data_IF_365623480408
#
_entry.id   IF_365623480408
#
_cell.length_a   1.000
_cell.length_b   1.000
_cell.length_c   1.000
_cell.angle_alpha   90.00
_cell.angle_beta   90.00
_cell.angle_gamma   90.00
#
_symmetry.space_group_name_H-M   'P 1'
#
loop_
_entity.id
_entity.type
_entity.pdbx_description
1 polymer ?
#
# COMPACT_ATOMS: atom_id res chain seq x y z
N UNK A 1 -39.19 -27.48 -33.96
CA UNK A 1 -38.92 -26.01 -33.12
C UNK A 1 -37.68 -26.44 -32.04
N UNK A 2 -36.48 -26.38 -32.56
CA UNK A 2 -35.47 -27.08 -31.51
C UNK A 2 -34.83 -25.74 -30.47
N UNK A 3 -34.82 -25.71 -29.63
CA UNK A 3 -33.91 -24.51 -28.00
C UNK A 3 -33.07 -25.13 -28.46
N UNK A 4 -31.63 -24.47 -29.32
CA UNK A 4 -30.52 -24.41 -28.78
C UNK A 4 -29.85 -23.87 -27.63
N UNK A 5 -29.81 -24.30 -26.38
CA UNK A 5 -29.22 -24.50 -25.74
C UNK A 5 -27.73 -23.78 -26.14
N UNK A 6 -27.16 -22.40 -25.76
CA UNK A 6 -25.70 -22.34 -25.26
C UNK A 6 -25.48 -22.62 -24.25
N UNK A 7 -24.58 -23.42 -24.32
CA UNK A 7 -23.56 -24.07 -23.41
C UNK A 7 -22.71 -22.64 -23.09
N UNK A 8 -22.73 -22.18 -22.09
CA UNK A 8 -21.76 -21.30 -21.64
C UNK A 8 -20.59 -22.30 -21.61
N UNK A 9 -19.45 -22.43 -22.37
CA UNK A 9 -17.67 -22.44 -22.09
C UNK A 9 -17.73 -22.11 -21.10
N UNK A 10 -17.68 -22.02 -19.93
CA UNK A 10 -16.55 -21.82 -18.55
C UNK A 10 -15.68 -22.98 -19.06
N UNK A 11 -14.50 -21.64 -20.42
CA UNK A 11 -13.11 -22.03 -19.63
C UNK A 11 -12.55 -21.82 -18.42
N UNK A 12 -11.68 -22.40 -17.93
CA UNK A 12 -11.29 -22.23 -16.57
C UNK A 12 -10.38 -20.88 -16.21
N UNK A 13 -10.52 -20.26 -15.75
CA UNK A 13 -10.00 -18.81 -15.84
C UNK A 13 -8.80 -18.95 -15.51
N UNK A 14 -7.83 -19.07 -16.18
CA UNK A 14 -6.06 -19.13 -15.99
C UNK A 14 -5.82 -18.23 -14.58
N UNK A 15 -5.30 -18.49 -13.66
CA UNK A 15 -4.66 -17.64 -12.68
C UNK A 15 -3.67 -16.59 -13.56
N UNK A 16 -4.06 -15.37 -13.19
CA UNK A 16 -3.50 -13.82 -13.82
C UNK A 16 -1.84 -13.79 -13.44
N UNK A 17 -1.64 -14.13 -12.07
CA UNK A 17 -0.59 -14.05 -11.33
C UNK A 17 -0.07 -15.20 -11.03
N UNK A 18 1.33 -15.76 -10.67
CA UNK A 18 2.23 -16.90 -10.45
C UNK A 18 2.68 -16.23 -8.70
N UNK A 19 2.63 -17.25 -8.07
CA UNK A 19 3.29 -16.92 -7.23
C UNK A 19 4.91 -16.48 -7.20
N UNK A 20 5.39 -15.18 -6.22
CA UNK A 20 6.68 -14.16 -6.71
C UNK A 20 7.42 -14.93 -5.23
N UNK A 21 9.32 -15.10 -5.27
CA UNK A 21 9.67 -15.42 -4.55
C UNK A 21 10.78 -14.22 -4.07
N UNK A 22 10.41 -13.72 -3.32
CA UNK A 22 11.70 -12.40 -2.43
C UNK A 22 12.88 -13.46 -1.62
N UNK A 23 13.54 -13.51 -1.74
CA UNK A 23 14.64 -14.24 -1.33
C UNK A 23 13.92 -16.09 -0.47
N UNK A 24 13.79 -15.79 0.64
CA UNK A 24 12.95 -17.19 1.35
C UNK A 24 11.83 -17.35 1.52
N UNK A 25 11.41 -15.74 0.91
CA UNK A 25 9.37 -15.39 1.47
C UNK A 25 9.26 -15.50 -0.03
N UNK A 26 8.05 -16.57 0.22
CA UNK A 26 6.92 -16.59 -1.17
C UNK A 26 5.42 -15.68 -0.88
N UNK A 27 5.54 -14.99 -1.99
CA UNK A 27 4.08 -14.27 -1.87
C UNK A 27 3.10 -15.28 -3.38
N UNK A 28 2.13 -15.82 -2.68
CA UNK A 28 1.54 -16.44 -3.22
C UNK A 28 0.32 -16.23 -4.34
N UNK A 29 0.02 -14.66 -4.12
CA UNK A 29 -0.53 -13.81 -4.99
C UNK A 29 -0.11 -12.03 -4.72
N UNK A 30 0.71 -11.90 -5.64
CA UNK A 30 0.93 -10.33 -5.41
C UNK A 30 0.79 -9.40 -5.24
N UNK A 31 -0.49 -9.61 -4.46
CA UNK A 31 -1.09 -8.63 -4.22
C UNK A 31 -0.54 -7.43 -3.56
N UNK A 32 -0.19 -5.93 -3.30
CA UNK A 32 0.56 -5.42 -2.09
C UNK A 32 -0.18 -4.65 -1.63
N UNK A 33 -0.18 -4.44 -0.43
CA UNK A 33 -0.40 -2.42 0.10
C UNK A 33 0.89 -1.92 0.28
N UNK A 34 0.66 -0.73 -0.12
CA UNK A 34 1.52 0.13 -0.59
C UNK A 34 1.90 0.19 0.60
N UNK A 35 3.03 1.55 1.12
CA UNK A 35 3.68 2.08 2.31
C UNK A 35 2.81 3.33 1.97
N UNK A 36 2.22 4.18 3.36
CA UNK A 36 1.55 5.60 2.79
C UNK A 36 1.37 6.64 4.36
N UNK A 37 2.85 7.00 4.30
CA UNK A 37 2.88 7.86 6.12
C UNK A 37 1.71 8.15 6.49
N UNK A 38 1.04 7.74 7.55
CA UNK A 38 -0.17 8.54 8.21
C UNK A 38 -1.30 7.70 7.80
N UNK A 39 -0.80 6.33 7.02
CA UNK A 39 -2.38 5.95 6.76
C UNK A 39 -2.10 3.96 6.82
N UNK A 40 -0.78 3.88 6.81
CA UNK A 40 -0.59 2.06 6.75
C UNK A 40 -0.08 1.98 7.66
N UNK A 41 -0.71 2.33 9.16
CA UNK A 41 -0.46 1.96 10.22
C UNK A 41 -0.63 0.31 10.59
N UNK A 42 -0.14 0.09 11.48
CA UNK A 42 -0.16 -1.46 12.12
C UNK A 42 -2.24 -1.85 12.58
N UNK A 43 -2.75 -0.87 12.43
CA UNK A 43 -4.27 -0.86 12.81
C UNK A 43 -5.05 -1.03 11.44
N UNK A 44 -4.56 0.27 10.51
CA UNK A 44 -5.43 -0.49 9.11
C UNK A 44 -3.92 -1.42 7.86
N UNK A 45 -3.22 -2.09 8.24
CA UNK A 45 -2.55 -2.61 7.74
C UNK A 45 -2.91 -4.35 7.72
N UNK A 46 -3.10 -4.77 9.54
CA UNK A 46 -3.86 -5.31 9.72
C UNK A 46 -5.55 -5.60 9.36
N UNK A 47 -6.42 -4.72 9.22
CA UNK A 47 -7.44 -4.56 8.62
C UNK A 47 -7.32 -4.89 7.20
N UNK A 48 -6.60 -4.44 6.07
CA UNK A 48 -6.56 -4.90 5.25
C UNK A 48 -6.29 -6.59 5.31
N UNK A 49 -5.43 -6.74 5.84
CA UNK A 49 -4.66 -8.51 5.90
C UNK A 49 -6.66 -9.10 5.91
N UNK A 50 -6.93 -8.80 6.82
CA UNK A 50 -8.44 -9.49 6.81
C UNK A 50 -9.64 -9.72 5.94
N UNK A 51 -9.06 -9.26 4.70
CA UNK A 51 -9.45 -9.00 3.56
C UNK A 51 -8.74 -9.80 2.44
N UNK A 52 -7.49 -9.96 2.67
CA UNK A 52 -6.29 -10.37 1.71
C UNK A 52 -5.88 -9.42 1.38
N UNK A 53 -4.50 -9.79 1.35
CA UNK A 53 -3.12 -8.81 0.61
C UNK A 53 -1.98 -9.96 0.77
N UNK A 54 -1.43 -10.64 -0.43
CA UNK A 54 0.05 -11.08 -0.42
C UNK A 54 1.54 -10.35 0.14
N UNK A 55 1.09 -8.65 0.61
CA UNK A 55 2.35 -8.51 1.28
C UNK A 55 1.75 -7.18 1.75
N UNK A 56 1.56 -6.68 2.97
CA UNK A 56 1.84 -5.28 3.45
C UNK A 56 3.06 -5.02 3.91
N UNK A 57 3.86 -3.66 3.46
CA UNK A 57 4.84 -2.59 3.86
C UNK A 57 4.21 -1.69 4.87
N UNK A 58 4.87 -1.39 5.72
CA UNK A 58 4.97 -0.90 6.80
C UNK A 58 4.95 1.04 6.89
N UNK A 59 4.68 1.54 6.69
CA UNK A 59 4.86 2.89 7.01
C UNK A 59 6.07 3.21 6.87
N UNK A 60 6.50 4.52 5.63
CA UNK A 60 8.24 4.71 6.17
C UNK A 60 9.22 5.10 6.67
N UNK A 61 9.97 4.23 7.57
CA UNK A 61 10.82 4.67 9.01
C UNK A 61 11.90 5.27 8.51
N UNK A 62 12.11 6.88 9.10
CA UNK A 62 13.68 7.18 9.06
C UNK A 62 14.83 6.29 9.29
N UNK A 63 15.64 6.42 8.93
CA UNK A 63 16.81 5.27 9.48
C UNK A 63 17.34 6.01 10.37
N UNK A 64 17.88 7.18 10.51
CA UNK A 64 18.33 8.00 11.61
C UNK A 64 17.24 8.27 13.16
N UNK A 65 16.14 8.26 12.47
CA UNK A 65 15.12 8.06 14.14
C UNK A 65 14.71 6.29 14.35
N UNK A 66 14.71 5.24 13.67
CA UNK A 66 14.75 4.38 14.06
C UNK A 66 15.96 3.78 15.05
N UNK A 67 17.16 3.88 14.33
CA UNK A 67 18.55 3.81 15.47
C UNK A 67 18.20 4.27 16.90
N UNK A 68 17.91 5.69 16.98
CA UNK A 68 17.50 6.01 18.00
C UNK A 68 16.21 5.98 19.47
N UNK A 69 15.15 4.81 18.40
CA UNK A 69 14.40 3.91 18.93
C UNK A 69 13.10 4.90 19.21
N UNK A 70 12.77 6.35 18.57
CA UNK A 70 11.90 7.11 19.33
C UNK A 70 10.73 6.46 19.13
N UNK A 71 10.01 6.98 20.04
CA UNK A 71 8.63 6.72 19.98
C UNK A 71 7.99 6.17 19.09
N UNK A 72 7.91 7.05 17.90
CA UNK A 72 7.24 7.26 16.37
C UNK A 72 7.54 6.43 16.02
N UNK A 73 9.42 6.28 15.73
CA UNK A 73 9.63 5.19 14.70
C UNK A 73 9.45 3.72 15.27
N UNK A 74 9.30 3.78 16.66
CA UNK A 74 8.89 1.89 17.18
C UNK A 74 7.74 1.66 17.19
N UNK A 75 6.75 3.19 16.96
CA UNK A 75 5.01 2.84 16.61
C UNK A 75 5.02 2.57 15.00
N UNK A 76 6.14 3.00 14.14
CA UNK A 76 5.95 2.78 13.07
C UNK A 76 6.39 1.61 12.52
N UNK A 77 7.37 1.36 13.30
CA UNK A 77 8.00 -0.24 13.26
C UNK A 77 6.58 -1.55 14.06
N UNK A 78 5.87 -0.85 14.48
CA UNK A 78 5.17 -2.14 15.23
C UNK A 78 3.48 -3.02 13.78
N UNK A 79 3.74 -4.12 14.31
CA UNK A 79 3.55 -5.14 13.18
C UNK A 79 2.30 -6.08 14.43
N UNK A 80 1.62 -6.95 13.20
CA UNK A 80 0.42 -7.54 14.46
C UNK A 80 0.86 -8.51 13.66
N UNK A 81 0.80 -10.47 14.25
CA UNK A 81 1.20 -11.20 13.80
C UNK A 81 0.09 -11.82 12.96
N UNK A 82 -0.84 -10.83 12.43
CA UNK A 82 -1.47 -11.72 11.06
C UNK A 82 -1.24 -10.67 9.61
N UNK A 83 -0.21 -10.15 10.22
CA UNK A 83 0.27 -9.43 9.14
C UNK A 83 1.72 -10.23 8.32
N UNK A 84 1.65 -10.90 9.09
CA UNK A 84 2.79 -12.02 8.03
C UNK A 84 2.54 -12.77 6.69
N UNK A 85 3.68 -12.73 6.03
CA UNK A 85 5.22 -11.72 6.31
C UNK A 85 5.13 -10.15 6.38
N UNK A 86 5.62 -9.89 6.95
CA UNK A 86 5.48 -7.92 6.98
C UNK A 86 7.15 -7.42 6.35
N UNK A 87 7.22 -6.48 5.84
CA UNK A 87 7.90 -5.43 5.01
C UNK A 87 8.03 -4.53 5.86
N UNK A 88 9.12 -4.11 6.35
CA UNK A 88 9.48 -2.65 6.77
C UNK A 88 10.33 -1.38 5.97
N UNK A 89 9.74 -0.63 5.63
CA UNK A 89 10.46 0.08 4.55
C UNK A 89 10.85 1.13 5.39
N UNK A 90 12.14 1.65 5.19
CA UNK A 90 13.20 2.43 5.37
C UNK A 90 13.39 3.08 4.51
N UNK A 91 13.81 4.50 5.39
CA UNK A 91 14.18 5.63 4.14
C UNK A 91 15.31 6.72 4.87
N UNK A 92 16.45 6.87 4.11
CA UNK A 92 17.85 7.74 5.01
C UNK A 92 18.67 8.01 3.41
N UNK A 93 19.51 8.56 3.84
CA UNK A 93 21.16 8.86 3.05
C UNK A 93 22.30 8.93 3.70
N UNK A 94 22.23 7.97 4.97
CA UNK A 94 23.35 7.60 5.15
C UNK A 94 23.38 5.80 5.03
N UNK A 95 24.41 5.40 4.50
CA UNK A 95 24.66 3.75 4.00
C UNK A 95 24.60 3.02 5.93
N UNK A 96 25.49 3.73 6.83
CA UNK A 96 25.71 3.11 7.79
C UNK A 96 24.30 3.56 8.59
N UNK A 97 23.71 4.66 8.62
CA UNK A 97 22.07 4.49 9.42
C UNK A 97 21.26 3.38 8.92
N UNK A 98 21.37 3.42 7.29
CA UNK A 98 20.20 2.38 6.86
C UNK A 98 20.76 0.98 7.01
N UNK A 99 21.85 0.73 7.28
CA UNK A 99 22.45 -0.73 7.63
C UNK A 99 22.31 -1.15 9.09
N UNK A 100 22.14 -0.09 9.64
CA UNK A 100 21.75 -0.05 11.16
C UNK A 100 20.38 -0.66 11.29
N UNK A 101 19.44 0.19 10.85
CA UNK A 101 17.91 0.65 11.05
C UNK A 101 17.89 -0.71 10.08
N UNK A 102 18.59 -1.14 9.32
CA UNK A 102 17.95 -2.68 9.17
C UNK A 102 18.19 -3.67 9.87
N UNK A 103 19.47 -3.77 10.42
CA UNK A 103 20.06 -5.09 11.53
C UNK A 103 18.56 -4.69 12.62
N UNK A 104 18.29 -3.53 13.13
CA UNK A 104 17.42 -3.31 14.03
C UNK A 104 15.67 -4.06 13.83
N UNK A 105 15.62 -3.65 12.25
CA UNK A 105 14.02 -4.07 12.36
C UNK A 105 14.30 -5.17 11.84
N UNK A 106 15.41 -6.37 11.37
CA UNK A 106 14.86 -7.59 11.18
C UNK A 106 15.31 -8.54 12.82
N UNK A 107 15.79 -8.04 13.33
CA UNK A 107 16.25 -8.32 14.98
C UNK A 107 14.53 -8.43 15.52
N UNK A 108 13.61 -7.66 15.01
CA UNK A 108 12.50 -7.14 15.45
C UNK A 108 11.51 -8.05 14.90
N UNK A 109 11.90 -9.18 13.99
CA UNK A 109 10.99 -10.36 12.98
C UNK A 109 10.52 -9.45 12.03
N UNK A 110 11.60 -8.20 11.11
CA UNK A 110 10.93 -8.17 9.50
C UNK A 110 10.94 -8.81 8.54
N UNK A 111 10.47 -9.79 7.90
CA UNK A 111 10.52 -10.87 7.29
C UNK A 111 11.43 -10.25 5.53
N UNK A 112 11.27 -8.88 5.41
CA UNK A 112 11.47 -8.13 4.44
C UNK A 112 12.15 -6.70 4.86
N UNK A 113 13.24 -6.03 4.14
CA UNK A 113 13.56 -4.85 4.62
C UNK A 113 13.36 -4.25 2.95
N UNK A 114 12.61 -3.09 3.38
CA UNK A 114 12.31 -2.33 2.05
C UNK A 114 12.85 -1.45 1.61
N UNK A 115 13.58 -0.35 1.11
CA UNK A 115 14.22 0.85 0.69
C UNK A 115 13.30 1.48 -0.05
N UNK A 116 12.71 2.73 0.30
CA UNK A 116 12.42 4.06 -0.22
C UNK A 116 13.31 4.77 -1.12
N UNK A 117 12.73 4.84 -2.11
CA UNK A 117 13.48 5.48 -3.34
C UNK A 117 12.52 6.11 -3.93
N UNK A 118 11.31 6.37 -3.57
CA UNK A 118 9.86 7.19 -4.04
C UNK A 118 9.09 8.26 -3.16
N UNK A 119 9.32 8.68 -2.34
CA UNK A 119 8.52 9.23 -1.69
C UNK A 119 9.05 11.00 -2.16
N UNK A 120 8.41 11.41 -2.74
CA UNK A 120 8.26 12.79 -3.07
C UNK A 120 8.07 14.16 -2.10
N UNK A 121 8.03 13.90 -0.93
CA UNK A 121 7.29 14.82 0.08
C UNK A 121 8.77 15.96 0.21
N UNK A 122 8.93 17.16 0.29
CA UNK A 122 10.15 18.49 0.56
C UNK A 122 10.78 17.78 1.62
N UNK A 123 9.95 17.58 2.82
CA UNK A 123 11.06 16.92 4.11
C UNK A 123 11.98 15.71 3.84
N UNK A 124 11.42 14.90 3.16
CA UNK A 124 12.64 13.98 2.60
C UNK A 124 13.40 13.87 1.76
N UNK A 125 12.87 14.72 0.60
CA UNK A 125 13.85 14.92 -0.77
C UNK A 125 14.86 16.03 0.07
N UNK A 126 14.51 17.35 1.05
CA UNK A 126 15.64 18.09 1.20
C UNK A 126 16.53 17.04 2.21
N UNK A 127 16.34 16.14 2.91
CA UNK A 127 17.21 15.33 3.31
C UNK A 127 17.95 14.33 2.14
N UNK A 128 18.11 14.24 1.37
CA UNK A 128 18.92 13.50 0.13
C UNK A 128 18.40 12.16 0.37
N UNK A 129 17.09 11.79 0.88
CA UNK A 129 16.61 10.71 0.97
C UNK A 129 14.92 10.51 -0.06
N UNK A 130 14.55 9.02 0.25
CA UNK A 130 13.35 9.09 -0.65
C UNK A 130 13.35 8.96 -2.50
N UNK A 131 13.19 9.99 -3.18
CA UNK A 131 13.26 10.20 -4.65
C UNK A 131 13.72 11.04 -5.19
N UNK A 132 15.00 11.75 -4.02
CA UNK A 132 15.95 12.14 -4.37
C UNK A 132 17.03 11.49 -5.01
N UNK A 133 17.26 10.25 -4.75
CA UNK A 133 18.16 9.25 -4.72
C UNK A 133 17.59 8.72 -6.04
N UNK A 134 17.09 9.23 -7.04
CA UNK A 134 16.31 8.79 -8.08
C UNK A 134 17.37 10.31 -8.94
N UNK A 135 18.30 11.27 -8.15
CA UNK A 135 19.12 11.78 -8.69
C UNK A 135 20.64 11.28 -8.64
N UNK A 136 20.97 10.67 -7.66
CA UNK A 136 22.34 10.05 -7.55
C UNK A 136 22.20 9.12 -7.49
N UNK A 137 22.60 8.10 -8.60
CA UNK A 137 22.76 6.42 -8.68
C UNK A 137 23.51 5.76 -7.91
N UNK A 138 24.89 6.85 -7.58
CA UNK A 138 25.87 6.57 -6.63
C UNK A 138 25.39 5.93 -5.34
N UNK A 139 25.33 7.15 -4.86
CA UNK A 139 24.55 7.09 -3.62
C UNK A 139 23.39 6.10 -3.06
N UNK A 140 22.52 5.75 -4.34
CA UNK A 140 21.22 4.97 -4.16
C UNK A 140 21.75 3.39 -3.92
N UNK A 141 23.11 3.14 -4.91
CA UNK A 141 24.21 2.45 -4.73
C UNK A 141 24.44 1.71 -3.71
N UNK A 142 25.31 3.02 -2.76
CA UNK A 142 25.70 2.18 -1.97
C UNK A 142 24.85 2.69 -0.59
N UNK A 143 23.64 2.83 -0.82
CA UNK A 143 22.60 2.36 0.84
C UNK A 143 22.23 1.18 0.18
N UNK A 144 21.69 0.77 -1.31
CA UNK A 144 21.48 -0.67 -0.99
C UNK A 144 22.20 -1.27 -1.45
N UNK A 145 23.47 -1.72 -1.12
CA UNK A 145 24.50 -2.32 -0.59
C UNK A 145 25.07 -2.33 0.89
N UNK A 146 24.96 -1.39 1.47
CA UNK A 146 24.99 -1.93 3.06
C UNK A 146 23.92 -2.13 3.53
N UNK A 147 22.67 -1.90 2.90
CA UNK A 147 21.39 -2.22 3.86
C UNK A 147 21.62 -4.46 3.17
N UNK A 148 21.93 -4.44 1.77
CA UNK A 148 21.72 -6.06 1.77
C UNK A 148 22.61 -6.82 2.70
N UNK A 149 24.08 -6.12 2.57
CA UNK A 149 25.34 -6.80 3.29
C UNK A 149 24.77 -6.77 5.06
N UNK A 150 23.94 -6.35 5.17
CA UNK A 150 23.67 -5.89 6.59
C UNK A 150 22.60 -6.93 7.08
N UNK A 151 22.14 -7.59 6.85
CA UNK A 151 21.00 -8.33 7.13
C UNK A 151 20.58 -9.75 6.37
N UNK A 152 20.66 -10.88 6.99
CA UNK A 152 20.18 -12.01 6.02
C UNK A 152 18.76 -12.07 5.52
N UNK A 153 17.22 -10.98 5.85
CA UNK A 153 16.53 -11.25 5.56
C UNK A 153 16.67 -10.29 3.88
N UNK A 154 15.91 -10.53 2.85
CA UNK A 154 15.68 -9.96 1.60
C UNK A 154 15.52 -8.48 1.95
N UNK A 155 16.05 -7.95 0.58
CA UNK A 155 15.91 -6.74 0.47
C UNK A 155 15.36 -6.32 -0.55
N UNK A 156 14.09 -5.29 -0.54
CA UNK A 156 13.38 -4.90 -1.89
C UNK A 156 13.82 -2.97 -2.21
N UNK A 157 13.37 -2.90 -3.12
CA UNK A 157 13.75 -1.20 -3.54
C UNK A 157 12.25 -0.53 -4.08
N UNK A 158 11.66 0.20 -3.61
CA UNK A 158 10.41 0.79 -3.88
C UNK A 158 10.87 2.30 -4.85
N UNK A 159 10.88 2.22 -5.77
CA UNK A 159 11.09 3.81 -6.22
C UNK A 159 9.98 4.20 -7.48
N UNK A 160 10.50 5.83 -8.02
CA UNK A 160 9.80 5.78 -8.98
C UNK A 160 10.36 6.10 -10.24
N UNK A 161 9.69 6.27 -12.05
CA UNK A 161 10.19 5.95 -13.10
C UNK A 161 11.72 6.90 -12.59
N UNK A 162 11.61 8.36 -12.22
CA UNK A 162 13.05 8.70 -12.28
C UNK A 162 12.50 10.45 -11.43
N UNK A 163 13.51 11.14 -11.66
CA UNK A 163 13.24 12.56 -10.89
C UNK A 163 11.83 13.42 -11.84
N UNK A 164 12.46 13.49 -13.22
CA UNK A 164 11.24 14.00 -14.07
C UNK A 164 11.63 13.29 -15.23
N UNK A 165 10.75 13.96 -16.41
CA UNK A 165 10.88 13.47 -17.72
C UNK A 165 11.72 13.64 -18.70
N UNK A 166 12.74 14.34 -18.10
CA UNK A 166 14.48 14.20 -18.50
C UNK A 166 15.19 13.12 -17.83
N UNK A 167 14.98 12.92 -16.44
CA UNK A 167 15.67 11.96 -16.18
C UNK A 167 14.74 10.63 -15.74
N UNK A 168 14.28 9.60 -16.60
CA UNK A 168 13.70 8.32 -16.47
C UNK A 168 14.43 7.00 -16.15
N UNK A 169 15.17 7.14 -14.93
CA UNK A 169 16.21 6.74 -14.85
C UNK A 169 16.19 4.91 -14.12
N UNK A 170 14.80 4.56 -13.68
CA UNK A 170 14.35 3.40 -12.87
C UNK A 170 14.65 1.97 -13.44
N UNK A 171 14.91 2.11 -14.77
CA UNK A 171 15.57 0.86 -15.53
C UNK A 171 16.97 0.53 -14.84
N UNK A 172 17.76 1.62 -14.99
CA UNK A 172 19.26 1.87 -14.59
C UNK A 172 19.35 1.39 -13.05
N UNK A 173 18.62 1.63 -12.56
CA UNK A 173 18.45 1.72 -11.02
C UNK A 173 18.53 0.14 -10.41
N UNK A 174 17.29 -0.08 -11.70
CA UNK A 174 16.62 -1.40 -11.36
C UNK A 174 17.68 -2.62 -11.48
N UNK A 175 18.72 -2.49 -12.86
CA UNK A 175 19.81 -3.29 -13.14
C UNK A 175 20.72 -3.14 -11.82
N UNK A 176 21.25 -1.75 -11.55
CA UNK A 176 21.89 -1.93 -10.05
C UNK A 176 21.43 -2.49 -8.93
N UNK A 177 20.11 -2.01 -8.69
CA UNK A 177 19.58 -2.92 -7.19
C UNK A 177 20.04 -4.34 -7.27
N UNK A 178 19.65 -5.20 -8.43
CA UNK A 178 19.42 -6.41 -9.13
C UNK A 178 20.78 -7.18 -8.40
N UNK A 179 22.01 -6.44 -9.01
CA UNK A 179 23.67 -6.97 -9.39
C UNK A 179 23.93 -6.69 -7.60
N UNK A 180 23.46 -5.82 -7.11
CA UNK A 180 23.50 -5.33 -5.14
C UNK A 180 22.80 -6.49 -4.56
N UNK A 181 22.06 -7.39 -4.81
CA UNK A 181 21.38 -8.69 -4.50
C UNK A 181 19.98 -8.13 -4.06
N UNK A 182 19.42 -7.23 -4.10
CA UNK A 182 18.24 -6.53 -3.88
C UNK A 182 16.93 -8.17 -4.59
N UNK A 183 15.91 -8.38 -4.04
CA UNK A 183 15.15 -9.17 -4.40
C UNK A 183 13.97 -9.28 -4.79
N UNK A 184 13.42 -7.83 -5.28
CA UNK A 184 12.41 -7.11 -5.49
C UNK A 184 12.42 -6.02 -6.24
N UNK A 185 11.73 -5.54 -7.10
CA UNK A 185 11.76 -3.85 -7.33
C UNK A 185 10.14 -3.48 -7.45
N UNK A 186 9.69 -2.69 -6.73
CA UNK A 186 8.32 -1.89 -6.99
C UNK A 186 8.43 -0.38 -7.46
N UNK A 187 7.51 -0.32 -8.82
CA UNK A 187 8.02 1.10 -9.50
C UNK A 187 6.33 1.71 -9.17
N UNK A 188 6.39 2.87 -8.75
CA UNK A 188 5.68 3.65 -8.92
C UNK A 188 5.28 4.57 -10.55
N UNK A 189 4.65 4.27 -11.68
CA UNK A 189 4.52 4.72 -12.90
C UNK A 189 4.47 6.66 -13.06
N UNK A 190 4.76 7.15 -11.99
CA UNK A 190 5.13 8.49 -11.76
C UNK A 190 6.50 9.26 -11.90
N UNK A 191 7.24 10.28 -12.31
CA UNK A 191 8.31 10.94 -11.87
C UNK A 191 8.24 11.77 -10.36
N UNK A 192 9.21 12.13 -9.53
CA UNK A 192 9.09 12.64 -8.72
C UNK A 192 8.36 14.11 -9.03
N UNK A 193 8.67 14.98 -9.73
CA UNK A 193 8.10 16.16 -10.22
C UNK A 193 6.68 15.87 -10.37
N UNK A 194 5.98 15.04 -10.92
CA UNK A 194 4.47 14.60 -10.91
C UNK A 194 4.13 15.24 -9.84
N UNK A 195 4.70 14.35 -8.51
CA UNK A 195 4.29 14.00 -7.16
C UNK A 195 2.72 12.78 -7.71
N UNK A 196 1.40 13.75 -8.00
CA UNK A 196 0.44 12.79 -7.56
C UNK A 196 -0.52 13.19 -9.00
N UNK A 197 0.46 14.49 -9.82
CA UNK A 197 -0.79 14.84 -11.02
C UNK A 197 -0.40 13.78 -12.34
N UNK A 198 -1.72 14.08 -13.02
CA UNK A 198 -1.57 13.21 -14.53
C UNK A 198 -2.03 11.88 -13.77
N UNK A 199 -1.67 10.91 -14.90
CA UNK A 199 -1.89 9.42 -14.76
C UNK A 199 -0.67 8.81 -14.56
N UNK A 200 -0.45 7.73 -13.76
CA UNK A 200 0.44 6.82 -13.59
C UNK A 200 1.05 6.29 -15.51
N UNK A 201 1.91 5.96 -15.47
CA UNK A 201 2.22 5.82 -16.64
C UNK A 201 2.98 4.00 -16.39
N UNK A 202 1.82 3.43 -16.53
CA UNK A 202 2.05 1.42 -16.62
C UNK A 202 2.99 1.20 -17.40
N UNK A 203 2.61 1.46 -18.80
CA UNK A 203 3.93 1.01 -20.01
C UNK A 203 5.16 1.47 -19.85
N UNK A 204 5.71 2.58 -19.10
CA UNK A 204 6.98 2.64 -18.59
C UNK A 204 7.52 1.46 -17.67
N UNK A 205 6.71 1.27 -16.66
CA UNK A 205 6.57 -0.39 -15.88
C UNK A 205 7.88 -1.39 -17.10
N UNK A 206 7.28 -1.47 -17.76
CA UNK A 206 7.71 -2.60 -18.99
C UNK A 206 8.66 -2.72 -19.22
N UNK A 207 9.66 -1.00 -19.56
CA UNK A 207 11.14 -0.84 -18.96
C UNK A 207 11.83 -1.77 -18.19
N UNK A 208 11.43 -1.09 -16.87
CA UNK A 208 12.23 -1.91 -15.57
C UNK A 208 11.69 -3.30 -15.90
N UNK A 209 10.61 -4.06 -16.55
CA UNK A 209 10.27 -5.55 -15.98
C UNK A 209 11.47 -6.23 -16.94
N UNK A 210 11.43 -5.42 -18.18
CA UNK A 210 12.79 -6.02 -19.36
C UNK A 210 14.47 -5.66 -19.11
N UNK A 211 14.18 -4.85 -17.83
CA UNK A 211 15.79 -4.48 -17.83
C UNK A 211 16.25 -5.63 -16.13
N UNK A 212 15.19 -6.48 -16.05
CA UNK A 212 15.72 -7.23 -14.92
C UNK A 212 15.53 -8.54 -15.12
N UNK A 213 15.90 -9.48 -13.98
CA UNK A 213 15.11 -10.56 -13.82
C UNK A 213 14.32 -10.62 -12.68
N UNK A 214 14.70 -10.02 -12.13
CA UNK A 214 13.52 -9.91 -10.67
C UNK A 214 12.31 -9.61 -10.66
N UNK A 215 11.62 -10.09 -10.16
CA UNK A 215 10.14 -9.60 -9.48
C UNK A 215 9.96 -8.23 -9.93
N UNK A 216 9.28 -7.78 -10.24
CA UNK A 216 8.54 -6.27 -10.45
C UNK A 216 7.30 -6.31 -9.81
N UNK A 217 6.75 -5.32 -9.27
CA UNK A 217 5.39 -4.93 -8.57
C UNK A 217 5.29 -3.57 -9.55
N UNK A 218 3.96 -3.01 -10.35
CA UNK A 218 3.56 -2.31 -11.06
C UNK A 218 2.83 -1.39 -9.58
N UNK A 219 2.91 0.07 -9.18
CA UNK A 219 2.09 0.85 -8.50
C UNK A 219 2.21 2.04 -9.15
N UNK A 220 0.33 2.71 -8.70
CA UNK A 220 -0.18 3.68 -8.98
C UNK A 220 -1.52 3.68 -9.60
N UNK A 221 -2.27 4.73 -9.11
CA UNK A 221 -3.61 5.01 -9.65
C UNK A 221 -4.40 3.40 -9.57
N UNK A 222 -4.21 2.64 -9.08
CA UNK A 222 -5.21 0.94 -9.20
C UNK A 222 -5.96 1.25 -8.24
N UNK A 223 -7.16 1.90 -9.26
CA UNK A 223 -8.45 2.10 -7.88
C UNK A 223 -9.77 1.14 -8.61
N UNK A 224 -9.25 -0.33 -9.16
CA UNK A 224 -10.67 -0.80 -9.20
C UNK A 224 -9.87 -2.11 -9.70
N UNK A 225 -10.71 -3.30 -10.07
CA UNK A 225 -9.64 -4.36 -10.37
C UNK A 225 -9.65 -4.35 -12.07
N UNK A 226 -10.27 -3.61 -12.70
CA UNK A 226 -10.05 -3.11 -13.88
C UNK A 226 -8.72 -2.40 -14.22
N UNK A 227 -8.41 -1.55 -13.88
CA UNK A 227 -7.34 -0.77 -13.19
C UNK A 227 -5.94 -1.85 -12.89
N UNK A 228 -6.34 -2.61 -12.41
CA UNK A 228 -5.50 -4.50 -11.91
C UNK A 228 -4.83 -4.67 -13.03
N UNK A 229 -5.72 -4.89 -14.09
CA UNK A 229 -5.76 -5.80 -15.15
C UNK A 229 -5.11 -5.04 -16.26
N UNK A 230 -5.53 -3.88 -16.55
CA UNK A 230 -4.87 -2.94 -17.07
C UNK A 230 -3.12 -3.02 -16.81
N UNK A 231 -3.20 -2.75 -15.80
CA UNK A 231 -1.60 -2.08 -15.34
C UNK A 231 -0.70 -3.22 -15.46
N UNK A 232 -1.23 -4.47 -15.57
CA UNK A 232 -0.46 -5.98 -15.82
C UNK A 232 -0.45 -6.26 -17.50
N UNK A 233 -1.07 -5.62 -17.71
CA UNK A 233 -1.38 -5.89 -19.38
C UNK A 233 -0.36 -4.84 -20.26
N UNK A 234 0.13 -4.11 -19.52
CA UNK A 234 0.84 -2.84 -19.85
C UNK A 234 2.40 -3.02 -19.50
N UNK A 235 2.18 -2.96 -18.08
CA UNK A 235 3.72 -3.14 -17.30
C UNK A 235 4.07 -4.60 -17.60
N UNK A 236 3.35 -5.43 -17.70
CA UNK A 236 4.21 -7.23 -17.90
C UNK A 236 4.48 -7.18 -16.33
N UNK A 237 3.84 -6.99 -15.54
CA UNK A 237 4.70 -6.75 -14.00
C UNK A 237 4.24 -8.22 -13.30
N UNK A 238 4.90 -8.49 -12.14
CA UNK A 238 4.89 -9.95 -11.46
C UNK A 238 3.61 -9.59 -10.39
N UNK A 239 3.07 -8.35 -10.29
CA UNK A 239 2.23 -8.15 -9.59
C UNK A 239 2.34 -7.41 -9.72
N UNK A 240 0.89 -6.24 -8.12
CA UNK A 240 0.43 -4.56 -8.06
C UNK A 240 0.54 -4.48 -7.18
N UNK A 241 0.68 -3.26 -6.74
CA UNK A 241 0.84 -2.48 -5.25
C UNK A 241 -0.45 -1.66 -5.60
N UNK A 242 -1.38 -1.29 -4.59
CA UNK A 242 -2.54 -0.63 -4.03
C UNK A 242 -2.09 0.33 -3.03
N UNK A 243 -2.21 1.61 -3.43
CA UNK A 243 -2.28 2.79 -2.64
C UNK A 243 -3.45 3.52 -2.15
N UNK A 244 -3.80 4.67 -2.92
CA UNK A 244 -4.52 5.65 -2.12
C UNK A 244 -6.63 4.71 -2.74
N UNK A 245 -6.19 3.56 -4.22
CA UNK A 245 -7.47 2.82 -3.99
C UNK A 245 -8.22 2.22 -2.74
N UNK A 246 -7.04 1.97 -1.79
CA UNK A 246 -7.19 1.40 -0.56
C UNK A 246 -7.84 2.37 0.19
N UNK A 247 -7.80 3.51 0.49
CA UNK A 247 -8.52 4.64 1.04
C UNK A 247 -10.23 4.44 1.15
N UNK A 248 -10.51 4.62 2.22
CA UNK A 248 -12.28 3.89 2.75
C UNK A 248 -12.97 2.46 2.21
N UNK A 249 -11.80 2.38 1.06
CA UNK A 249 -12.25 0.68 0.67
C UNK A 249 -10.77 -0.27 1.26
N UNK A 250 -10.82 -0.96 2.08
CA UNK A 250 -9.54 -1.43 2.09
C UNK A 250 -9.62 -2.99 2.07
N UNK A 251 -11.09 -3.50 1.09
CA UNK A 251 -11.45 -4.50 0.50
C UNK A 251 -11.26 -4.70 -0.87
N UNK A 252 -10.85 -3.46 -1.30
CA UNK A 252 -10.34 -3.44 -2.69
C UNK A 252 -8.89 -4.41 -2.58
N UNK A 253 -8.58 -4.39 -2.08
CA UNK A 253 -7.17 -5.58 -2.24
C UNK A 253 -7.81 -7.35 -2.28
N UNK A 254 -8.37 -7.22 -1.27
CA UNK A 254 -8.87 -8.36 -1.65
C UNK A 254 -10.09 -8.93 -2.73
N UNK A 255 -10.93 -8.15 -3.45
CA UNK A 255 -11.28 -7.73 -4.61
C UNK A 255 -10.34 -8.57 -5.88
N UNK A 256 -9.49 -7.42 -5.98
CA UNK A 256 -8.25 -7.82 -6.87
C UNK A 256 -7.30 -9.06 -6.81
N UNK A 257 -7.22 -9.47 -5.38
CA UNK A 257 -6.81 -10.65 -5.07
C UNK A 257 -7.86 -12.00 -6.13
N UNK A 258 -9.09 -11.66 -5.47
CA UNK A 258 -9.97 -13.02 -5.97
C UNK A 258 -10.04 -13.23 -7.16
N UNK A 259 -10.30 -11.45 -7.86
CA UNK A 259 -10.80 -11.19 -9.60
C UNK A 259 -9.32 -12.07 -10.52
N UNK A 260 -7.83 -11.66 -10.17
CA UNK A 260 -6.61 -12.30 -10.04
C UNK A 260 -6.48 -13.45 -10.40
N UNK A 261 -7.06 -14.22 -9.09
CA UNK A 261 -6.78 -15.57 -8.78
C UNK A 261 -7.89 -16.33 -9.53
N UNK A 262 -8.85 -16.17 -10.20
CA UNK A 262 -9.80 -16.83 -10.37
C UNK A 262 -11.22 -16.44 -11.19
N UNK A 263 -11.10 -14.99 -11.21
CA UNK A 263 -11.91 -14.05 -11.98
C UNK A 263 -13.24 -13.27 -11.20
N UNK A 264 -13.18 -14.47 -9.78
CA UNK A 264 -14.30 -13.72 -8.76
C UNK A 264 -14.65 -12.53 -8.39
N UNK A 265 -15.97 -12.09 -9.42
CA UNK A 265 -16.06 -10.42 -8.72
C UNK A 265 -16.84 -10.41 -7.36
N UNK A 266 -15.99 -10.01 -6.17
CA UNK A 266 -16.17 -9.91 -4.53
C UNK A 266 -17.30 -8.26 -4.68
N UNK A 267 -18.25 -8.64 -4.34
CA UNK A 267 -19.43 -7.07 -4.02
C UNK A 267 -18.19 -6.46 -3.05
N UNK A 268 -18.68 -4.96 -2.42
CA UNK A 268 -18.19 -4.08 -1.63
C UNK A 268 -19.38 -4.89 -0.50
N UNK A 269 -19.09 -4.44 0.99
CA UNK A 269 -19.54 -5.00 1.45
C UNK A 269 -20.74 -3.67 1.68
N UNK A 270 -21.92 -4.96 2.62
CA UNK A 270 -22.83 -4.35 3.06
C UNK A 270 -22.63 -2.70 3.45
N UNK A 271 -23.67 -1.90 3.90
CA UNK A 271 -23.48 -0.61 5.02
C UNK A 271 -23.57 -1.10 6.48
N UNK A 272 -24.55 -2.30 6.46
CA UNK A 272 -23.69 -2.90 8.13
C UNK A 272 -22.52 -3.34 8.67
N UNK A 273 -21.93 -4.19 7.78
CA UNK A 273 -20.58 -4.75 7.13
C UNK A 273 -19.26 -3.35 7.50
N UNK A 274 -19.68 -2.87 6.69
CA UNK A 274 -19.15 -1.56 6.69
C UNK A 274 -18.96 -0.70 7.93
N UNK A 275 -19.96 -0.09 8.53
CA UNK A 275 -20.20 0.13 9.87
C UNK A 275 -19.69 -0.89 10.81
N UNK A 276 -19.41 -1.95 10.96
CA UNK A 276 -18.89 -2.97 11.56
C UNK A 276 -17.12 -2.41 12.00
N UNK A 277 -16.99 -2.85 10.25
CA UNK A 277 -15.49 -2.88 10.08
C UNK A 277 -14.94 -0.75 10.74
N UNK A 278 -15.85 0.17 9.94
CA UNK A 278 -15.02 1.15 10.72
C UNK A 278 -15.02 1.73 12.39
N UNK A 279 -15.99 0.78 12.93
CA UNK A 279 -15.91 0.99 14.35
C UNK A 279 -15.14 0.21 14.96
N UNK A 280 -14.77 -1.19 14.05
CA UNK A 280 -13.29 -1.90 14.77
C UNK A 280 -11.96 -1.79 14.52
N UNK A 281 -11.86 -0.88 13.31
CA UNK A 281 -10.53 0.09 12.70
C UNK A 281 -10.49 1.11 13.80
N UNK A 282 -11.14 2.00 14.06
CA UNK A 282 -11.92 3.03 15.02
C UNK A 282 -10.70 2.65 16.24
N UNK A 283 -11.70 1.95 16.81
CA UNK A 283 -10.85 1.09 17.92
C UNK A 283 -9.93 0.63 18.31
N UNK A 284 -9.08 0.09 16.93
CA UNK A 284 -8.10 -0.31 17.12
C UNK A 284 -6.78 0.67 16.72
N UNK A 285 -7.19 1.53 15.95
CA UNK A 285 -6.23 2.96 16.21
C UNK A 285 -6.29 3.75 17.59
N UNK A 286 -7.21 3.58 18.08
CA UNK A 286 -7.31 4.18 19.79
C UNK A 286 -6.73 3.24 20.65
N UNK A 287 -6.45 1.95 20.39
CA UNK A 287 -5.52 1.20 21.25
C UNK A 287 -4.17 0.91 21.11
N UNK A 288 -4.18 1.87 19.38
CA UNK A 288 -3.01 1.71 18.95
C UNK A 288 -1.83 3.15 19.06
N UNK A 289 -2.92 4.18 19.40
CA UNK A 289 -2.52 5.21 19.60
C UNK A 289 -2.70 6.20 20.88
N UNK A 290 -1.88 7.03 21.45
CA UNK A 290 -2.76 7.86 22.88
C UNK A 290 -4.20 8.26 22.54
N UNK A 291 -5.28 8.47 23.61
CA UNK A 291 -6.10 9.26 23.70
C UNK A 291 -6.45 9.87 22.38
N UNK A 292 -5.68 11.66 22.35
CA UNK A 292 -6.85 12.12 21.47
C UNK A 292 -5.97 11.92 20.41
N UNK A 293 -4.40 11.56 20.07
CA UNK A 293 -3.50 10.89 18.79
C UNK A 293 -4.75 9.80 17.79
N UNK A 294 -5.30 9.24 18.71
CA UNK A 294 -6.07 7.96 17.94
C UNK A 294 -7.36 8.66 17.51
N UNK A 295 -7.72 9.38 18.21
CA UNK A 295 -9.08 10.44 17.43
C UNK A 295 -9.03 11.35 16.08
N UNK A 296 -7.44 11.90 16.70
CA UNK A 296 -6.87 12.86 15.44
C UNK A 296 -6.71 11.50 13.86
N UNK A 297 -5.98 10.80 14.66
CA UNK A 297 -5.43 9.59 13.02
C UNK A 297 -6.68 9.12 12.41
N UNK A 298 -7.78 8.55 13.18
CA UNK A 298 -8.92 8.29 12.52
C UNK A 298 -9.88 9.32 12.07
N UNK A 299 -9.90 10.46 11.97
CA UNK A 299 -10.51 11.68 10.99
C UNK A 299 -10.37 11.27 9.97
N UNK A 300 -9.17 11.35 8.98
CA UNK A 300 -8.91 11.10 7.86
C UNK A 300 -9.95 9.91 7.35
N UNK A 301 -9.76 8.40 7.87
CA UNK A 301 -10.05 7.04 7.37
C UNK A 301 -11.95 7.15 7.75
N UNK A 302 -12.06 7.80 8.88
CA UNK A 302 -13.31 7.93 8.87
C UNK A 302 -14.18 8.77 7.73
N UNK A 303 -13.77 9.65 7.69
CA UNK A 303 -13.87 10.54 6.15
C UNK A 303 -13.78 10.20 5.02
N UNK A 304 -13.05 9.73 4.63
CA UNK A 304 -12.68 8.28 3.61
C UNK A 304 -13.83 7.11 3.47
N UNK A 305 -14.09 6.65 4.55
CA UNK A 305 -15.43 5.84 5.02
C UNK A 305 -16.67 6.14 4.30
N UNK A 306 -16.78 7.57 4.58
CA UNK A 306 -18.35 7.29 4.64
C UNK A 306 -18.48 8.59 3.44
N UNK A 307 -17.05 9.16 2.54
CA UNK A 307 -17.15 9.54 1.25
C UNK A 307 -18.57 9.40 0.50
N UNK A 308 -19.18 10.20 -0.19
CA UNK A 308 -20.31 9.85 -0.99
C UNK A 308 -21.35 9.33 -0.13
N UNK A 309 -21.79 9.12 0.68
CA UNK A 309 -22.81 8.44 1.48
C UNK A 309 -23.92 10.21 1.84
N UNK A 310 -24.75 9.65 1.86
CA UNK A 310 -25.65 10.59 1.80
C UNK A 310 -25.85 11.55 3.11
N UNK A 311 -25.70 13.01 3.06
CA UNK A 311 -25.42 13.62 4.68
C UNK A 311 -23.68 13.48 5.25
N UNK A 312 -23.25 12.50 4.60
CA UNK A 312 -21.48 12.18 4.70
C UNK A 312 -20.66 13.99 4.90
N UNK A 313 -21.52 14.99 4.19
CA UNK A 313 -20.80 16.46 4.29
C UNK A 313 -20.58 16.66 5.40
N UNK A 314 -21.97 17.11 5.72
CA UNK A 314 -21.78 17.09 7.08
C UNK A 314 -21.38 16.49 8.58
N UNK A 315 -21.66 15.49 8.14
CA UNK A 315 -21.50 14.11 9.08
C UNK A 315 -19.68 14.77 9.45
N UNK A 316 -18.93 14.22 8.36
CA UNK A 316 -17.42 14.89 8.42
C UNK A 316 -16.75 15.73 9.28
N UNK A 317 -17.73 17.08 8.82
CA UNK A 317 -17.40 18.29 9.57
C UNK A 317 -17.71 18.30 10.75
N UNK A 318 -18.88 17.27 11.45
CA UNK A 318 -18.81 17.49 12.86
C UNK A 318 -18.07 16.39 13.66
N UNK A 319 -17.30 15.00 12.78
CA UNK A 319 -16.52 14.50 13.51
C UNK A 319 -15.31 15.04 13.38
N UNK A 320 -14.66 15.70 12.73
CA UNK A 320 -13.11 16.20 12.47
C UNK A 320 -13.34 17.51 13.60
N UNK A 321 -14.32 17.78 14.39
CA UNK A 321 -14.55 19.06 15.89
C UNK A 321 -14.34 18.28 16.68
N UNK A 322 -14.65 16.41 16.58
CA UNK A 322 -15.07 16.05 18.41
C UNK A 322 -13.81 15.13 18.62
N UNK A 323 -13.44 15.55 19.73
CA UNK A 323 -12.39 15.32 20.45
C UNK A 323 -12.43 14.00 21.28
N UNK A 324 -13.72 14.04 22.06
CA UNK A 324 -13.93 12.56 22.89
C UNK A 324 -14.25 11.10 21.76
N UNK A 325 -13.56 10.41 22.34
CA UNK A 325 -13.70 9.08 21.29
C UNK A 325 -15.29 8.22 21.21
N UNK A 326 -15.56 8.45 22.76
CA UNK A 326 -17.00 7.69 22.79
C UNK A 326 -17.95 8.25 21.86
N UNK A 327 -18.49 9.65 21.97
CA UNK A 327 -19.02 10.68 21.28
C UNK A 327 -18.66 10.65 20.01
N UNK A 328 -17.51 10.05 18.91
CA UNK A 328 -17.21 9.75 17.94
C UNK A 328 -18.08 8.45 17.53
N UNK A 329 -18.12 7.79 18.10
CA UNK A 329 -18.78 6.61 18.04
C UNK A 329 -19.73 6.04 18.13
N UNK A 330 -20.83 7.29 18.52
CA UNK A 330 -22.19 7.62 18.95
C UNK A 330 -22.65 8.38 17.50
N UNK A 331 -21.89 8.98 16.93
CA UNK A 331 -22.25 9.92 15.97
C UNK A 331 -21.99 8.68 14.89
N UNK A 332 -20.91 7.73 14.57
CA UNK A 332 -20.88 7.12 13.70
C UNK A 332 -22.34 6.04 13.84
N UNK A 333 -22.55 5.61 14.90
CA UNK A 333 -23.94 5.02 14.86
C UNK A 333 -24.96 5.54 14.57
N UNK A 334 -25.13 6.77 14.84
CA UNK A 334 -26.60 7.91 14.21
C UNK A 334 -26.27 7.96 12.91
N UNK A 335 -25.03 8.09 11.81
CA UNK A 335 -25.13 8.60 11.22
C UNK A 335 -25.33 6.91 10.28
N UNK A 336 -24.63 5.87 10.66
CA UNK A 336 -25.22 4.63 9.51
C UNK A 336 -26.19 3.81 9.80
N UNK A 337 -27.56 3.93 10.71
CA UNK A 337 -28.45 3.84 11.47
C UNK A 337 -29.52 3.61 10.29
N UNK A 338 -29.67 5.48 9.52
CA UNK A 338 -31.29 5.27 8.89
C UNK A 338 -30.44 5.05 7.53
N UNK A 339 -28.96 4.57 7.18
CA UNK A 339 -28.21 4.24 5.68
C UNK A 339 -29.02 2.76 5.77
N UNK A 340 -28.14 2.00 6.86
CA UNK A 340 -28.80 0.53 7.26
C UNK A 340 -30.07 0.42 6.76
N UNK A 341 -30.74 0.95 7.67
CA UNK A 341 -32.47 0.76 8.16
C UNK A 341 -33.18 0.90 6.19
N UNK A 342 -32.31 1.46 5.71
CA UNK A 342 -32.96 2.05 3.80
C UNK A 342 -33.06 1.19 3.46
N UNK A 343 -32.63 -0.05 3.64
CA UNK A 343 -32.22 -1.39 2.78
C UNK A 343 -31.43 -1.12 1.19
N UNK A 344 -30.92 0.27 1.39
CA UNK A 344 -30.13 0.54 0.18
C UNK A 344 -28.58 0.09 0.06
N UNK A 345 -28.08 -0.31 -1.05
CA UNK A 345 -26.82 -0.73 -0.99
C UNK A 345 -25.55 0.24 -0.84
N UNK A 346 -24.29 0.53 -0.67
CA UNK A 346 -23.65 1.56 -0.60
C UNK A 346 -23.53 2.13 -1.73
N UNK A 347 -23.37 1.03 -3.00
CA UNK A 347 -22.78 1.71 -4.33
C UNK A 347 -24.45 2.40 -4.56
N UNK A 348 -25.62 2.09 -4.37
CA UNK A 348 -26.95 3.18 -5.09
C UNK A 348 -26.40 4.07 -4.67
N UNK A 349 -26.64 3.91 -2.68
CA UNK A 349 -26.53 5.59 -2.06
C UNK A 349 -25.22 6.42 -2.77
N UNK A 350 -24.20 6.21 -3.14
CA UNK A 350 -23.13 7.19 -3.12
C UNK A 350 -23.69 7.54 -5.07
N UNK A 351 -23.90 6.80 -5.74
CA UNK A 351 -24.29 7.04 -7.23
C UNK A 351 -25.56 8.20 -6.76
N UNK A 352 -26.66 8.25 -5.96
CA UNK A 352 -27.64 9.15 -5.58
C UNK A 352 -27.29 10.72 -5.02
N UNK A 353 -26.02 10.79 -4.38
CA UNK A 353 -25.29 11.84 -3.86
C UNK A 353 -24.10 12.37 -4.57
#
# INVERSE_FOLDING_TARGET
>A
MGCLFFRQLKFPIMRRLSPISIGPVTIDMPVVLAPMTGVTDMPFRTLVRRYGSGLNVTEMIASAAMIRETRQSLQKAAWHPLEEPVSMQLAGCSPTEMADAARLNADRGAAIIDINMGCPVKKVVNGDAGSALMRDLPLAASLIKATVEAVDVPVTVKMRMGWDHSSLNAPELAHIAEDLGAKLITVHGRTRNQMYKGSADWAFVRKVKDAVKLPVIVNGDICSIEDADTALDQSGADGVMIGRGAYGRPWLIGQVMAWLTDGTRLPDPSLAEQYQLIVDHYKAMLDHYDGVTGVNMARKHIGWYTKGLTGSAEFRNAVNQEPDAATVLDMLARFYEPLIASGLEAADIRKAA
#
